data_IF_309124083390
#
_entry.id   IF_309124083390
#
_cell.length_a   1.000
_cell.length_b   1.000
_cell.length_c   1.000
_cell.angle_alpha   90.00
_cell.angle_beta   90.00
_cell.angle_gamma   90.00
#
_symmetry.space_group_name_H-M   'P 1'
#
loop_
_entity.id
_entity.type
_entity.pdbx_description
1 polymer ?
#
# COMPACT_ATOMS: atom_id res chain seq x y z
N UNK A 1 -22.59 7.85 0.66
CA UNK A 1 -21.45 6.85 -0.11
C UNK A 1 -20.32 6.11 0.80
N UNK A 2 -20.20 4.66 1.15
CA UNK A 2 -18.90 3.93 1.63
C UNK A 2 -18.00 4.14 0.75
N UNK A 3 -16.53 4.53 2.19
CA UNK A 3 -15.24 4.80 1.47
C UNK A 3 -15.49 3.40 0.69
N UNK A 4 -14.51 3.19 -0.52
CA UNK A 4 -14.65 1.99 -1.32
C UNK A 4 -13.35 1.42 -0.53
N UNK A 5 -12.63 0.21 -0.65
CA UNK A 5 -11.37 -0.65 -0.10
C UNK A 5 -10.80 -0.73 -1.20
N UNK A 6 -9.39 -0.55 -1.11
CA UNK A 6 -8.44 -0.84 -2.55
C UNK A 6 -7.52 -1.86 -1.73
N UNK A 7 -7.12 -3.34 -2.46
CA UNK A 7 -6.52 -3.88 -1.93
C UNK A 7 -5.21 -3.15 -2.53
N UNK A 8 -3.85 -2.87 -1.85
CA UNK A 8 -2.44 -2.55 -2.31
C UNK A 8 -1.33 -3.46 -2.12
N UNK A 9 -0.98 -4.15 -3.26
CA UNK A 9 -0.06 -5.44 -2.80
C UNK A 9 1.44 -4.83 -3.93
N UNK A 10 3.06 -5.01 -2.70
CA UNK A 10 3.85 -4.86 -3.14
C UNK A 10 4.57 -5.44 -2.39
N UNK A 11 6.19 -5.28 -2.98
CA UNK A 11 7.40 -5.71 -2.00
C UNK A 11 7.56 -4.55 -1.23
N UNK A 12 7.80 -4.49 0.19
CA UNK A 12 7.80 -3.48 0.59
C UNK A 12 9.64 -3.56 1.23
N UNK A 13 10.28 -4.05 1.36
CA UNK A 13 11.57 -4.83 1.28
C UNK A 13 12.30 -3.89 0.35
N UNK A 14 12.07 -3.36 -0.84
CA UNK A 14 12.75 -2.60 -2.06
C UNK A 14 11.87 -1.48 -2.45
N UNK A 15 10.53 -1.51 -2.37
CA UNK A 15 9.79 -0.11 -2.39
C UNK A 15 8.82 0.18 -1.49
N UNK A 16 9.15 0.35 -0.20
CA UNK A 16 8.28 0.74 1.08
C UNK A 16 8.08 2.33 0.60
N UNK A 17 8.99 3.22 0.15
CA UNK A 17 8.52 4.75 -0.33
C UNK A 17 7.48 4.83 -1.69
N UNK A 18 7.94 4.26 -2.72
CA UNK A 18 6.55 4.21 -3.35
C UNK A 18 4.81 3.21 -2.89
N UNK A 19 5.30 2.69 -2.63
CA UNK A 19 4.16 1.83 -1.66
C UNK A 19 3.70 3.04 -0.43
N UNK A 20 4.21 3.81 -0.05
CA UNK A 20 3.75 4.72 0.98
C UNK A 20 3.41 5.43 -0.04
N UNK A 21 3.67 6.42 -1.03
CA UNK A 21 2.89 7.57 -2.16
C UNK A 21 1.65 7.32 -2.16
N UNK A 22 1.80 5.93 -2.71
CA UNK A 22 0.36 5.36 -3.20
C UNK A 22 -0.66 4.35 -2.44
N UNK A 23 -0.43 4.43 -1.38
CA UNK A 23 -1.19 4.51 -0.09
C UNK A 23 -1.73 5.82 0.28
N UNK A 24 -0.84 6.95 0.11
CA UNK A 24 -1.48 8.86 0.82
C UNK A 24 -1.96 9.17 -0.24
N UNK A 25 -1.67 8.57 -1.58
CA UNK A 25 -2.88 9.21 -2.95
C UNK A 25 -4.00 8.91 -2.60
N UNK A 26 -4.52 7.19 -2.35
CA UNK A 26 -5.62 6.56 -2.48
C UNK A 26 -6.48 7.25 -1.37
N UNK A 27 -5.49 7.48 -0.13
CA UNK A 27 -6.16 8.02 1.07
C UNK A 27 -6.66 9.31 1.14
N UNK A 28 -5.80 9.99 0.31
CA UNK A 28 -5.99 11.48 -0.47
C UNK A 28 -7.46 11.43 -1.22
N UNK A 29 -7.78 10.63 -2.07
CA UNK A 29 -8.44 10.51 -2.91
C UNK A 29 -10.12 10.30 -2.22
N UNK A 30 -9.94 9.90 -0.89
CA UNK A 30 -11.10 9.53 -0.08
C UNK A 30 -11.06 7.43 -0.16
N UNK A 31 -10.54 6.92 -0.61
CA UNK A 31 -10.23 5.59 -0.36
C UNK A 31 -9.68 4.88 0.75
N UNK A 32 -10.07 3.81 0.92
CA UNK A 32 -9.20 3.05 2.13
C UNK A 32 -8.29 2.13 1.60
N UNK A 33 -7.35 1.76 2.05
CA UNK A 33 -5.99 0.73 2.05
C UNK A 33 -6.26 -0.05 2.62
N UNK A 34 -5.93 -1.56 2.08
CA UNK A 34 -5.60 -2.33 2.97
C UNK A 34 -3.94 -2.76 2.02
N UNK A 35 -3.26 -3.33 2.95
CA UNK A 35 -1.75 -3.33 2.52
C UNK A 35 -1.99 -4.75 2.41
N UNK A 36 -1.02 -5.67 1.93
CA UNK A 36 -0.47 -6.56 1.57
C UNK A 36 1.05 -6.76 0.89
N UNK A 37 1.96 -7.22 1.78
CA UNK A 37 3.18 -7.14 1.87
C UNK A 37 3.34 -8.50 1.06
N UNK A 38 4.15 -8.83 0.04
CA UNK A 38 4.82 -9.96 -0.78
C UNK A 38 6.32 -9.67 -0.96
N UNK A 39 7.33 -9.32 0.10
CA UNK A 39 8.45 -9.43 0.14
C UNK A 39 9.11 -10.48 0.41
N UNK A 40 10.48 -10.60 -0.24
CA UNK A 40 10.77 -12.11 0.22
C UNK A 40 12.43 -12.03 0.60
N UNK A 41 12.94 -10.67 0.39
CA UNK A 41 14.36 -10.40 0.69
C UNK A 41 14.63 -10.83 1.81
N UNK A 42 13.76 -10.67 3.56
CA UNK A 42 13.40 -10.67 4.93
C UNK A 42 14.05 -9.78 5.27
N UNK A 43 14.00 -9.79 6.75
CA UNK A 43 14.14 -8.38 7.30
C UNK A 43 15.76 -8.74 7.70
N UNK A 44 16.20 -7.97 7.10
CA UNK A 44 18.15 -7.99 7.98
C UNK A 44 17.99 -7.54 9.35
#
# INVERSE_FOLDING_TARGET
MSRKTILLVGTYDTKQDELTFLASTIQQAGGRVLAMDVSVLGDA
#
